data_IF_475892501514
#
_entry.id   IF_475892501514
#
_cell.length_a   1.000
_cell.length_b   1.000
_cell.length_c   1.000
_cell.angle_alpha   90.00
_cell.angle_beta   90.00
_cell.angle_gamma   90.00
#
_symmetry.space_group_name_H-M   'P 1'
#
loop_
_entity.id
_entity.type
_entity.pdbx_description
1 polymer ?
#
# COMPACT_ATOMS: atom_id res chain seq x y z
N UNK A 1 5.48 -12.06 -1.42
CA UNK A 1 5.21 -10.62 -1.47
C UNK A 1 6.27 -9.59 -1.02
N UNK A 2 6.84 -9.72 0.16
CA UNK A 2 7.79 -8.63 0.28
C UNK A 2 9.43 -8.65 -0.81
N UNK A 3 9.51 -9.08 -1.84
CA UNK A 3 10.64 -9.55 -3.23
C UNK A 3 9.28 -8.73 -3.67
N UNK A 4 8.73 -8.50 -4.47
CA UNK A 4 7.40 -7.86 -4.79
C UNK A 4 7.66 -6.54 -4.72
N UNK A 5 7.47 -6.30 -3.05
CA UNK A 5 7.00 -4.76 -2.56
C UNK A 5 8.84 -4.34 -2.48
N UNK A 6 9.63 -5.08 -2.51
CA UNK A 6 11.01 -4.42 -1.58
C UNK A 6 12.43 -5.32 -2.55
N UNK A 7 12.14 -6.41 -3.10
CA UNK A 7 13.00 -6.96 -3.53
C UNK A 7 13.53 -7.16 -5.01
N UNK A 8 13.63 -8.41 -5.74
CA UNK A 8 13.85 -7.98 -7.17
C UNK A 8 13.26 -8.48 -7.79
N UNK A 9 11.95 -9.01 -7.76
CA UNK A 9 10.65 -9.55 -8.34
C UNK A 9 9.89 -8.33 -8.35
N UNK A 10 10.02 -6.85 -8.92
CA UNK A 10 9.03 -6.00 -8.94
C UNK A 10 8.19 -6.15 -10.07
N UNK A 11 8.26 -6.77 -11.09
CA UNK A 11 7.43 -6.71 -12.44
C UNK A 11 6.35 -7.83 -12.05
N UNK A 12 6.42 -8.75 -10.82
CA UNK A 12 5.30 -9.66 -10.62
C UNK A 12 3.98 -9.46 -10.72
N UNK A 13 3.30 -9.63 -11.56
CA UNK A 13 1.83 -9.24 -11.89
C UNK A 13 1.02 -10.02 -12.57
N UNK A 14 -0.63 -10.73 -11.93
CA UNK A 14 -0.76 -10.04 -11.03
C UNK A 14 -0.59 -11.19 -9.41
N UNK A 15 -0.91 -9.85 -8.48
CA UNK A 15 0.04 -10.46 -7.17
C UNK A 15 -1.23 -11.49 -6.44
N UNK A 16 -0.57 -12.55 -6.04
CA UNK A 16 -1.35 -13.03 -5.93
C UNK A 16 -2.24 -12.99 -4.25
N UNK A 17 -3.95 -12.86 -4.16
CA UNK A 17 -4.48 -12.66 -3.14
C UNK A 17 -4.06 -12.51 -1.67
N UNK A 18 -4.15 -11.64 -0.97
CA UNK A 18 -3.66 -11.56 0.51
C UNK A 18 -4.74 -12.22 1.17
N UNK A 19 -3.96 -12.89 2.73
CA UNK A 19 -4.93 -13.69 3.24
C UNK A 19 -4.25 -12.87 4.41
N UNK A 20 -3.91 -12.11 4.56
CA UNK A 20 -3.32 -11.43 6.48
C UNK A 20 -2.98 -10.05 6.17
N UNK A 21 -3.42 -9.24 6.61
CA UNK A 21 -3.20 -7.52 6.95
C UNK A 21 -1.88 -7.59 6.51
N UNK A 22 -0.55 -8.46 6.82
CA UNK A 22 0.75 -7.60 6.49
C UNK A 22 0.80 -8.05 4.93
N UNK A 23 -0.06 -8.87 4.41
CA UNK A 23 0.12 -9.17 3.03
C UNK A 23 -0.56 -8.24 2.38
N UNK A 24 -1.64 -7.43 2.71
CA UNK A 24 -2.37 -6.77 2.32
C UNK A 24 -1.70 -5.06 1.80
N UNK A 25 -0.76 -5.30 3.16
CA UNK A 25 0.31 -3.42 3.01
C UNK A 25 1.61 -4.41 1.95
N UNK A 26 1.97 -5.06 1.83
CA UNK A 26 2.97 -5.77 1.01
C UNK A 26 2.59 -5.83 -0.41
N UNK A 27 1.09 -6.17 -0.57
CA UNK A 27 0.48 -5.71 -2.74
C UNK A 27 0.09 -4.84 -2.53
N UNK A 28 -0.18 -3.46 -1.39
CA UNK A 28 -0.21 -2.39 -1.58
C UNK A 28 0.86 -1.32 -1.98
N UNK A 29 2.53 -1.71 -1.07
CA UNK A 29 3.21 -1.26 -1.42
C UNK A 29 3.93 -1.63 -3.09
N UNK A 30 3.62 -3.15 -3.34
CA UNK A 30 4.02 -3.83 -4.59
C UNK A 30 3.71 -3.04 -5.82
N UNK A 31 2.05 -2.97 -5.76
CA UNK A 31 1.30 -2.47 -6.77
C UNK A 31 1.61 -0.55 -6.72
N UNK A 32 1.61 -0.25 -6.04
CA UNK A 32 2.50 1.36 -5.78
C UNK A 32 3.69 1.63 -6.83
N UNK A 33 4.32 0.90 -5.95
CA UNK A 33 5.82 0.80 -6.89
C UNK A 33 5.63 0.20 -8.24
N UNK A 34 4.85 -0.30 -8.98
CA UNK A 34 4.45 -0.85 -10.23
C UNK A 34 3.34 0.93 -11.07
N UNK A 35 3.34 1.36 -10.45
CA UNK A 35 2.33 2.41 -10.80
C UNK A 35 0.49 2.18 -10.90
N UNK A 36 0.44 0.79 -10.14
CA UNK A 36 -1.53 0.65 -9.86
C UNK A 36 -1.92 1.38 -8.82
N UNK A 37 -1.92 2.28 -8.60
CA UNK A 37 -2.43 3.23 -7.47
C UNK A 37 -3.96 2.44 -7.21
N UNK A 38 -4.95 2.29 -7.98
CA UNK A 38 -6.24 2.31 -7.89
C UNK A 38 -6.70 0.59 -6.90
N UNK A 39 -5.42 -0.75 -7.63
CA UNK A 39 -5.19 -2.02 -6.94
C UNK A 39 -4.70 -1.92 -5.67
N UNK A 40 -3.74 -0.42 -5.18
CA UNK A 40 -2.58 0.05 -4.18
C UNK A 40 -3.90 0.18 -3.04
N UNK A 41 -4.58 1.43 -3.83
CA UNK A 41 -5.36 1.95 -2.53
C UNK A 41 -6.71 1.25 -2.07
N UNK A 42 -7.31 0.43 -2.81
CA UNK A 42 -8.08 -0.93 -2.78
C UNK A 42 -7.60 -1.69 -1.69
N UNK A 43 -5.95 -2.43 -1.60
CA UNK A 43 -5.91 -2.96 -0.47
C UNK A 43 -5.55 -1.82 0.37
N UNK A 44 -5.15 -1.03 0.47
CA UNK A 44 -4.96 0.12 1.82
C UNK A 44 -6.55 0.14 1.98
N UNK A 45 -7.70 0.56 1.78
CA UNK A 45 -8.60 0.36 1.89
C UNK A 45 -9.30 -0.75 2.94
N UNK A 46 -8.98 -1.76 2.37
CA UNK A 46 -9.32 -3.31 3.08
C UNK A 46 -8.60 -3.26 4.66
N UNK A 47 -7.13 -3.35 4.09
CA UNK A 47 -6.28 -2.91 5.57
C UNK A 47 -6.40 -2.47 6.40
N UNK A 48 -7.05 -1.29 6.15
CA UNK A 48 -7.84 -0.07 6.97
C UNK A 48 -8.62 0.00 7.94
N UNK A 49 -9.79 -1.12 7.20
CA UNK A 49 -10.72 -1.87 8.22
C UNK A 49 -10.46 -3.03 8.94
N UNK A 50 -10.10 -3.86 8.57
CA UNK A 50 -8.98 -5.47 8.95
C UNK A 50 -8.17 -4.78 10.32
N UNK A 51 -6.94 -3.86 9.71
CA UNK A 51 -6.02 -3.63 11.00
C UNK A 51 -6.30 -2.05 11.50
N UNK A 52 -7.52 -1.38 12.41
CA UNK A 52 -7.75 -0.24 12.58
C UNK A 52 -6.30 0.68 13.25
N UNK A 53 -5.64 -0.55 14.08
CA UNK A 53 -4.58 0.34 15.18
C UNK A 53 -3.40 -0.78 14.98
N UNK A 54 -2.78 0.03 15.58
CA UNK A 54 -1.49 -0.42 15.56
C UNK A 54 0.13 -0.14 14.41
N UNK A 55 1.17 -1.08 14.46
CA UNK A 55 1.49 -0.90 13.67
C UNK A 55 1.43 -0.81 11.92
N UNK A 56 0.34 -1.64 11.50
CA UNK A 56 -0.15 -1.94 10.34
C UNK A 56 -0.75 -0.76 9.72
N UNK A 57 -1.55 0.12 10.62
CA UNK A 57 -2.53 1.15 10.71
C UNK A 57 -1.25 1.85 10.29
N UNK A 58 -0.55 2.39 11.25
CA UNK A 58 0.61 3.74 10.20
C UNK A 58 1.35 2.92 9.12
N UNK A 59 1.56 1.73 8.93
CA UNK A 59 2.21 1.64 7.99
C UNK A 59 1.05 1.71 6.68
N UNK A 60 -0.12 1.73 6.91
CA UNK A 60 -0.71 2.09 6.01
C UNK A 60 -1.27 3.17 5.66
N UNK A 61 -1.00 4.09 6.56
CA UNK A 61 -1.30 5.15 6.20
C UNK A 61 -0.29 6.47 5.72
N UNK A 62 1.01 5.66 6.32
CA UNK A 62 1.77 6.55 6.06
C UNK A 62 2.74 6.08 4.38
N UNK A 63 1.84 4.74 3.90
CA UNK A 63 1.91 4.35 2.62
C UNK A 63 1.15 4.97 1.62
N UNK A 64 -0.26 5.41 2.15
CA UNK A 64 -0.96 6.10 1.46
C UNK A 64 -0.52 8.05 1.00
N UNK A 65 -0.43 8.43 2.59
CA UNK A 65 0.33 9.60 2.12
C UNK A 65 1.87 10.05 1.35
N UNK A 66 2.67 8.67 0.90
CA UNK A 66 3.53 8.48 0.01
C UNK A 66 2.94 8.48 -1.43
N UNK A 67 1.98 7.64 -1.60
CA UNK A 67 1.11 7.91 -3.15
C UNK A 67 1.00 9.69 -3.33
N UNK A 68 -0.09 9.78 -2.44
CA UNK A 68 -0.52 11.27 -2.55
C UNK A 68 0.53 12.07 -3.26
N UNK A 69 1.77 11.98 -1.93
CA UNK A 69 3.04 12.91 -2.73
C UNK A 69 3.69 12.74 -3.88
N UNK A 70 3.76 11.26 -4.22
CA UNK A 70 3.95 11.09 -5.60
C UNK A 70 3.34 11.06 -6.70
N UNK A 71 1.67 11.30 -6.49
CA UNK A 71 1.03 11.69 -7.30
C UNK A 71 1.07 13.31 -7.42
N UNK A 72 1.74 14.41 -6.66
CA UNK A 72 1.57 15.54 -6.11
C UNK A 72 0.33 16.46 -5.49
N UNK A 73 -0.57 15.59 -5.23
CA UNK A 73 -1.99 16.00 -3.89
C UNK A 73 -1.06 16.29 -2.83
N UNK A 74 0.06 16.85 -2.53
CA UNK A 74 0.75 17.40 -1.09
C UNK A 74 -0.14 17.43 -0.12
N UNK A 75 -1.02 18.85 -0.53
CA UNK A 75 -2.51 18.97 -0.18
C UNK A 75 -3.15 17.75 1.06
N UNK A 76 -3.57 16.92 -0.12
CA UNK A 76 -4.45 15.87 0.64
C UNK A 76 -3.66 14.72 1.44
N UNK A 77 -2.56 14.82 1.48
CA UNK A 77 -1.30 14.16 1.67
C UNK A 77 -1.10 14.39 3.02
N UNK A 78 -1.48 15.38 3.76
CA UNK A 78 -1.23 15.74 4.65
C UNK A 78 -2.50 15.79 5.76
N UNK A 79 -3.53 15.37 5.76
CA UNK A 79 -4.60 14.68 5.84
C UNK A 79 -4.21 13.11 6.43
N UNK A 80 -3.15 12.72 6.36
CA UNK A 80 -2.66 10.76 6.42
C UNK A 80 -1.53 11.09 7.16
N UNK A 81 -0.81 12.40 7.65
CA UNK A 81 0.12 12.25 9.06
C UNK A 81 -0.52 12.29 10.24
#
# INVERSE_FOLDING_TARGET
>A
MADAAFGDRPADWPLPSATTPDQLWLRAVAAGGQGRYGAAYRDLAVLRRTAPTGRLASLGLSTQASFLRQLGWHSVARGWD
#
